data_IF_563903583379
#
_entry.id   IF_563903583379
#
_cell.length_a   1.000
_cell.length_b   1.000
_cell.length_c   1.000
_cell.angle_alpha   90.00
_cell.angle_beta   90.00
_cell.angle_gamma   90.00
#
_symmetry.space_group_name_H-M   'P 1'
#
loop_
_entity.id
_entity.type
_entity.pdbx_description
1 polymer ?
#
# COMPACT_ATOMS: atom_id res chain seq x y z
N UNK A 1 -7.52 -8.91 -24.40
CA UNK A 1 -7.30 -7.74 -23.62
C UNK A 1 -6.12 -7.65 -22.68
N UNK A 2 -5.79 -6.71 -22.48
CA UNK A 2 -4.42 -7.05 -21.74
C UNK A 2 -5.54 -7.24 -20.10
N UNK A 3 -5.03 -7.26 -19.60
CA UNK A 3 -5.55 -7.66 -18.28
C UNK A 3 -4.98 -5.85 -17.37
N UNK A 4 -5.39 -5.25 -16.79
CA UNK A 4 -4.62 -4.29 -15.96
C UNK A 4 -4.14 -5.04 -14.99
N UNK A 5 -3.26 -4.32 -14.39
CA UNK A 5 -2.72 -5.02 -13.16
C UNK A 5 -3.21 -4.24 -11.99
N UNK A 6 -3.34 -5.27 -11.14
CA UNK A 6 -4.18 -5.20 -9.88
C UNK A 6 -3.75 -3.88 -8.76
N UNK A 7 -4.47 -3.53 -8.77
CA UNK A 7 -3.64 -2.14 -7.48
C UNK A 7 -3.29 -2.85 -6.30
N UNK A 8 -2.04 -2.13 -6.26
CA UNK A 8 -1.36 -2.59 -5.12
C UNK A 8 -0.70 -1.57 -4.06
N UNK A 9 -0.68 -2.04 -2.98
CA UNK A 9 0.14 -1.12 -1.68
C UNK A 9 1.04 -1.71 -1.21
N UNK A 10 2.11 -1.06 -0.98
CA UNK A 10 3.09 -1.46 0.02
C UNK A 10 3.18 -1.37 1.40
N UNK A 11 3.67 -2.16 2.15
CA UNK A 11 3.55 -1.86 3.83
C UNK A 11 5.03 -2.14 4.22
N UNK A 12 5.97 -1.10 4.55
CA UNK A 12 7.17 -1.00 4.83
C UNK A 12 7.11 -0.70 6.72
N UNK A 13 7.40 -2.12 6.87
CA UNK A 13 7.30 -1.28 8.96
C UNK A 13 8.81 -0.85 9.17
N UNK A 14 9.37 -1.33 8.20
CA UNK A 14 11.19 -1.56 8.97
C UNK A 14 11.57 0.34 8.73
N UNK A 15 10.75 0.48 7.36
CA UNK A 15 11.09 1.58 6.76
C UNK A 15 9.94 2.86 7.16
N UNK A 16 9.11 2.07 8.13
CA UNK A 16 7.90 2.70 8.37
C UNK A 16 7.05 3.96 6.83
N UNK A 17 7.28 3.21 6.35
CA UNK A 17 6.56 3.65 5.25
C UNK A 17 5.40 3.30 4.21
N UNK A 18 4.69 4.30 3.48
CA UNK A 18 3.69 2.83 2.94
C UNK A 18 4.16 3.50 1.10
N UNK A 19 3.82 2.23 0.10
CA UNK A 19 4.41 2.70 -0.77
C UNK A 19 2.63 2.55 -1.68
N UNK A 20 2.39 3.89 -2.52
CA UNK A 20 1.32 3.51 -3.12
C UNK A 20 1.81 3.13 -4.75
N UNK A 21 1.13 1.83 -5.26
CA UNK A 21 2.19 1.70 -6.36
C UNK A 21 0.89 2.23 -7.02
N UNK A 22 1.92 2.74 -8.65
CA UNK A 22 0.99 3.42 -10.04
C UNK A 22 -0.02 2.30 -10.25
N UNK A 23 -0.44 1.02 -9.99
CA UNK A 23 -1.51 0.35 -10.58
C UNK A 23 -2.93 0.82 -9.98
N UNK A 24 -2.49 1.30 -8.53
CA UNK A 24 -3.52 1.79 -7.64
C UNK A 24 -3.96 3.62 -8.21
N UNK A 25 -2.88 4.12 -8.63
CA UNK A 25 -3.37 5.39 -8.79
C UNK A 25 -3.98 5.48 -10.19
N UNK A 26 -3.85 4.80 -11.03
CA UNK A 26 -4.26 4.49 -12.20
C UNK A 26 -5.23 4.06 -12.24
N UNK A 27 -5.76 2.80 -11.42
CA UNK A 27 -7.46 2.73 -10.90
C UNK A 27 -8.07 3.60 -10.99
N UNK A 28 -7.63 4.61 -10.02
CA UNK A 28 -8.23 5.72 -9.29
C UNK A 28 -8.08 7.19 -10.56
N UNK A 29 -7.50 7.01 -11.64
CA UNK A 29 -7.29 8.28 -12.96
C UNK A 29 -6.53 9.07 -12.13
N UNK A 30 -5.32 9.06 -11.64
CA UNK A 30 -4.38 9.46 -11.51
C UNK A 30 -4.56 10.84 -10.76
N UNK A 31 -5.15 10.26 -9.72
CA UNK A 31 -5.79 11.87 -8.60
C UNK A 31 -4.58 12.57 -7.81
N UNK A 32 -4.62 13.92 -7.88
CA UNK A 32 -3.50 14.65 -7.49
C UNK A 32 -3.35 14.43 -5.85
N UNK A 33 -4.40 14.19 -5.15
CA UNK A 33 -4.17 13.68 -3.78
C UNK A 33 -5.17 12.25 -3.59
N UNK A 34 -4.74 11.69 -2.56
CA UNK A 34 -5.02 10.64 -2.23
C UNK A 34 -5.02 10.66 -0.26
N UNK A 35 -6.54 10.34 0.33
CA UNK A 35 -6.53 9.77 1.76
C UNK A 35 -6.37 8.51 2.09
N UNK A 36 -6.02 8.18 3.03
CA UNK A 36 -5.79 6.78 3.78
C UNK A 36 -6.78 6.85 4.60
N UNK A 37 -7.98 5.30 4.49
CA UNK A 37 -8.85 5.31 5.51
C UNK A 37 -8.59 3.88 5.72
N UNK A 38 -8.69 3.68 7.36
CA UNK A 38 -8.76 2.24 7.96
C UNK A 38 -9.99 1.77 8.65
N UNK A 39 -10.16 1.08 8.70
CA UNK A 39 -11.79 0.26 8.73
C UNK A 39 -10.97 -0.97 9.67
N UNK A 40 -10.81 -0.44 11.10
CA UNK A 40 -10.34 -1.96 12.17
C UNK A 40 -11.11 -2.68 11.90
N UNK A 41 -12.87 -2.81 12.33
CA UNK A 41 -13.53 -3.93 12.26
C UNK A 41 -13.53 -4.75 11.23
N UNK A 42 -13.27 -4.10 10.00
CA UNK A 42 -12.90 -5.07 8.70
C UNK A 42 -11.80 -5.46 8.33
N UNK A 43 -10.80 -5.00 8.72
CA UNK A 43 -9.56 -5.22 8.73
C UNK A 43 -9.14 -4.16 7.49
N UNK A 44 -9.53 -3.51 6.98
CA UNK A 44 -9.48 -2.90 5.56
C UNK A 44 -8.40 -1.51 6.06
N UNK A 45 -7.81 -1.13 4.27
CA UNK A 45 -7.46 -0.06 4.63
C UNK A 45 -7.96 0.37 2.67
N UNK A 46 -8.21 2.10 3.21
CA UNK A 46 -8.90 2.09 1.76
C UNK A 46 -7.79 3.55 0.83
N UNK A 47 -7.32 3.54 0.10
CA UNK A 47 -6.96 4.74 -0.96
C UNK A 47 -7.91 5.70 -0.98
N UNK A 48 -8.04 6.78 -1.20
CA UNK A 48 -9.34 7.74 -1.93
C UNK A 48 -8.78 8.33 -2.38
N UNK A 49 -9.41 8.72 -3.68
CA UNK A 49 -9.01 9.49 -4.88
C UNK A 49 -9.53 11.09 -4.20
N UNK A 50 -8.61 12.31 -4.19
CA UNK A 50 -9.29 13.48 -4.00
C UNK A 50 -8.95 14.18 -4.55
N UNK A 51 -9.74 15.43 -5.13
CA UNK A 51 -9.08 16.53 -5.91
C UNK A 51 -8.86 17.72 -5.67
N UNK A 52 -8.71 17.95 -4.22
CA UNK A 52 -8.93 18.87 -3.76
C UNK A 52 -7.65 18.76 -2.24
N UNK A 53 -6.78 19.38 -1.82
CA UNK A 53 -5.51 19.45 -0.67
C UNK A 53 -6.59 19.98 0.17
N UNK A 54 -6.21 19.57 1.24
CA UNK A 54 -6.80 19.21 2.71
C UNK A 54 -6.10 18.59 3.82
N UNK A 55 -6.24 18.92 4.92
CA UNK A 55 -5.34 18.69 6.07
C UNK A 55 -4.95 16.97 6.05
N UNK A 56 -6.24 16.00 5.55
CA UNK A 56 -5.62 14.72 5.35
C UNK A 56 -5.61 14.28 4.25
N UNK A 57 -5.03 15.43 3.38
CA UNK A 57 -5.08 14.47 2.07
C UNK A 57 -3.19 14.45 1.67
N UNK A 58 -3.10 13.77 0.70
CA UNK A 58 -1.29 13.23 0.22
C UNK A 58 -1.44 13.53 -0.94
N UNK A 59 0.00 14.26 -1.49
CA UNK A 59 0.36 14.56 -2.81
C UNK A 59 0.96 13.66 -3.43
N UNK A 60 -0.19 13.39 -4.80
CA UNK A 60 0.52 12.10 -5.50
C UNK A 60 1.37 12.80 -6.64
N UNK A 61 2.50 11.83 -7.10
CA UNK A 61 3.36 12.42 -8.21
C UNK A 61 3.53 11.58 -9.08
N UNK A 62 3.34 12.08 -10.28
CA UNK A 62 3.31 11.17 -11.48
C UNK A 62 4.99 11.07 -12.37
N UNK A 63 5.81 12.09 -12.01
CA UNK A 63 7.07 12.15 -12.71
C UNK A 63 7.85 10.64 -12.22
N UNK A 64 9.27 10.76 -11.75
CA UNK A 64 9.88 9.67 -12.05
C UNK A 64 9.85 9.27 -10.51
N UNK A 65 8.99 9.82 -9.29
CA UNK A 65 9.35 9.43 -8.03
C UNK A 65 8.36 8.60 -7.87
N UNK A 66 8.90 7.67 -6.73
CA UNK A 66 7.78 6.89 -6.18
C UNK A 66 6.81 7.84 -5.09
N UNK A 67 5.83 7.18 -4.99
CA UNK A 67 4.54 7.74 -4.31
C UNK A 67 5.01 6.94 -2.62
N UNK A 68 5.33 7.64 -2.00
CA UNK A 68 5.75 6.99 -0.43
C UNK A 68 5.12 7.65 0.65
N UNK A 69 4.84 7.42 1.58
CA UNK A 69 3.99 8.40 2.94
C UNK A 69 4.26 7.41 4.23
N UNK A 70 5.17 8.48 4.51
CA UNK A 70 5.20 8.30 5.99
C UNK A 70 4.82 8.56 6.95
N UNK A 71 3.80 7.52 7.83
CA UNK A 71 2.72 7.86 8.87
C UNK A 71 3.10 6.63 9.95
N UNK A 72 3.73 6.68 11.03
CA UNK A 72 3.74 6.28 12.40
C UNK A 72 2.80 5.60 12.25
N UNK A 73 1.73 6.63 12.70
CA UNK A 73 0.40 7.06 13.65
C UNK A 73 -0.35 5.42 12.96
N UNK A 74 -0.52 5.50 11.25
CA UNK A 74 -1.18 4.73 10.87
C UNK A 74 -0.70 3.08 10.49
N UNK A 75 0.59 3.13 10.79
CA UNK A 75 1.47 1.52 10.77
C UNK A 75 0.98 1.43 12.10
N UNK A 76 1.34 2.04 13.16
CA UNK A 76 1.22 1.46 14.48
C UNK A 76 -0.24 1.32 14.75
N UNK A 77 -1.37 1.69 14.03
CA UNK A 77 -2.99 1.55 13.94
C UNK A 77 -2.78 0.06 13.30
N UNK A 78 -2.31 0.33 11.76
CA UNK A 78 -2.65 -1.54 11.55
C UNK A 78 -1.96 -2.53 12.04
N UNK A 79 -0.97 -2.61 13.07
CA UNK A 79 0.04 -3.34 13.49
C UNK A 79 -0.66 -3.77 14.63
N UNK A 80 -1.56 -2.97 15.53
CA UNK A 80 -2.58 -3.10 16.31
C UNK A 80 -3.76 -3.96 16.16
N UNK A 81 -3.76 -3.62 14.74
CA UNK A 81 -5.21 -4.39 14.60
C UNK A 81 -5.45 -5.71 13.49
N UNK A 82 -3.97 -5.83 13.54
CA UNK A 82 -3.75 -7.11 12.29
C UNK A 82 -2.55 -8.01 12.76
N UNK A 83 -3.44 -8.82 13.71
CA UNK A 83 -2.18 -9.85 14.84
C UNK A 83 -1.51 -10.56 13.28
N UNK A 84 -0.27 -11.16 13.29
CA UNK A 84 0.51 -11.36 12.70
C UNK A 84 1.50 -11.09 11.65
N UNK A 85 1.22 -9.42 11.68
CA UNK A 85 2.49 -8.49 11.16
C UNK A 85 3.41 -8.57 11.77
N UNK A 86 4.81 -8.35 11.63
CA UNK A 86 5.80 -8.25 11.88
C UNK A 86 6.27 -6.87 11.73
N UNK A 87 6.91 -6.42 13.17
CA UNK A 87 7.40 -5.45 13.12
C UNK A 87 8.17 -4.94 12.49
N UNK A 88 9.22 -5.60 11.81
CA UNK A 88 10.37 -5.40 10.72
C UNK A 88 9.93 -5.97 9.81
N UNK A 89 8.74 -6.31 9.32
CA UNK A 89 8.25 -6.52 7.85
C UNK A 89 7.79 -5.91 6.61
N UNK A 90 8.17 -6.10 5.47
CA UNK A 90 7.55 -5.57 3.99
C UNK A 90 6.52 -6.33 3.94
N UNK A 91 4.97 -6.02 3.64
CA UNK A 91 3.95 -6.86 3.15
C UNK A 91 3.64 -5.95 1.84
N UNK A 92 2.76 -6.64 0.81
CA UNK A 92 2.34 -6.55 -0.14
C UNK A 92 0.49 -6.84 0.01
N UNK A 93 -0.03 -5.67 -0.46
CA UNK A 93 -1.45 -6.36 -0.96
C UNK A 93 -1.99 -5.52 -1.78
N UNK A 94 -2.54 -5.90 -2.64
CA UNK A 94 -3.47 -6.26 -3.55
C UNK A 94 -5.03 -5.68 -3.35
N UNK A 95 -5.41 -5.10 -3.90
CA UNK A 95 -6.91 -4.03 -3.61
C UNK A 95 -7.77 -4.32 -5.06
N UNK A 96 -8.83 -3.93 -4.44
CA UNK A 96 -10.20 -3.98 -5.26
C UNK A 96 -10.88 -2.73 -5.20
N UNK A 97 -11.12 -2.27 -7.05
CA UNK A 97 -11.07 -0.78 -7.15
C UNK A 97 -12.28 -0.72 -7.01
N UNK A 98 -13.23 0.72 -6.51
CA UNK A 98 -14.44 0.22 -6.33
C UNK A 98 -14.92 2.01 -7.45
N UNK A 99 -15.05 1.86 -8.24
CA UNK A 99 -15.20 3.13 -9.54
C UNK A 99 -16.17 4.03 -8.94
N UNK A 100 -17.67 3.55 -8.11
CA UNK A 100 -18.55 4.30 -7.89
C UNK A 100 -18.31 5.11 -6.86
N UNK A 101 -17.59 4.36 -6.00
CA UNK A 101 -17.21 5.47 -4.64
C UNK A 101 -15.23 5.79 -4.67
N UNK A 102 -14.75 6.00 -5.92
CA UNK A 102 -13.45 5.91 -6.17
C UNK A 102 -12.38 5.73 -5.51
N UNK A 103 -12.64 4.54 -4.98
CA UNK A 103 -11.65 4.59 -4.13
C UNK A 103 -11.19 2.63 -4.23
N UNK A 104 -10.15 2.71 -3.53
CA UNK A 104 -9.49 1.45 -3.97
C UNK A 104 -9.31 0.50 -1.95
N UNK A 105 -9.87 -0.63 -2.04
CA UNK A 105 -10.05 -1.33 -0.66
C UNK A 105 -8.94 -2.76 -0.97
N UNK A 106 -7.76 -2.65 0.33
CA UNK A 106 -6.95 -3.35 0.61
C UNK A 106 -7.51 -4.79 1.93
N UNK A 107 -7.57 -5.48 1.62
CA UNK A 107 -8.09 -6.70 2.74
C UNK A 107 -6.86 -6.79 3.36
N UNK A 108 -6.54 -6.47 4.56
CA UNK A 108 -5.27 -6.47 5.49
C UNK A 108 -4.91 -8.06 5.66
N UNK A 109 -5.82 -9.26 5.80
CA UNK A 109 -5.75 -10.50 5.64
C UNK A 109 -4.95 -11.00 4.32
N UNK A 110 -4.85 -10.55 3.87
CA UNK A 110 -4.32 -10.88 2.40
C UNK A 110 -3.23 -10.55 1.87
N UNK A 111 -2.92 -10.08 2.60
CA UNK A 111 -1.46 -9.33 2.70
C UNK A 111 -0.30 -10.30 2.59
N UNK A 112 0.93 -10.21 1.60
CA UNK A 112 1.87 -11.22 1.15
C UNK A 112 3.07 -10.22 2.04
N UNK A 113 3.62 -11.19 2.89
CA UNK A 113 5.17 -10.74 3.45
C UNK A 113 6.43 -10.86 1.68
N UNK A 114 6.77 -9.92 1.89
CA UNK A 114 7.90 -9.78 0.64
C UNK A 114 9.06 -9.80 1.37
N UNK A 115 10.05 -10.66 0.79
CA UNK A 115 11.29 -10.97 1.43
C UNK A 115 12.32 -9.56 0.85
N UNK A 116 12.75 -8.81 1.45
CA UNK A 116 13.77 -7.88 0.85
C UNK A 116 14.96 -8.11 0.53
N UNK A 117 14.90 -9.15 1.00
CA UNK A 117 16.46 -9.65 0.27
C UNK A 117 16.93 -10.68 -0.89
N UNK A 118 16.29 -10.70 -1.82
CA UNK A 118 16.13 -11.88 -2.70
C UNK A 118 17.35 -12.24 -2.93
N UNK A 119 18.66 -11.08 -3.71
CA UNK A 119 19.58 -11.50 -3.85
C UNK A 119 20.29 -12.56 -2.61
N UNK A 120 20.03 -11.90 -1.41
CA UNK A 120 20.93 -12.70 -0.30
C UNK A 120 20.42 -14.73 -0.43
N UNK A 121 19.26 -14.39 -0.56
CA UNK A 121 18.77 -15.83 -0.63
C UNK A 121 19.07 -16.43 -1.57
N UNK A 122 19.19 -15.32 -2.69
CA UNK A 122 19.74 -16.80 -4.00
C UNK A 122 21.05 -16.92 -3.73
N UNK A 123 21.61 -16.55 -3.33
CA UNK A 123 23.16 -16.24 -2.85
C UNK A 123 23.53 -17.65 -2.23
N UNK A 124 22.60 -17.49 -1.01
CA UNK A 124 22.60 -18.68 -0.14
C UNK A 124 22.25 -20.15 -0.85
N UNK A 125 21.19 -20.28 -1.42
CA UNK A 125 20.84 -21.10 -2.39
C UNK A 125 22.01 -21.90 -3.26
N UNK A 126 22.70 -20.66 -3.49
CA UNK A 126 24.18 -21.49 -4.82
C UNK A 126 25.59 -22.06 -3.58
N UNK A 127 25.07 -21.94 -2.64
CA UNK A 127 26.63 -22.21 -1.76
C UNK A 127 26.12 -23.62 -1.05
N UNK A 128 24.84 -23.72 -1.84
CA UNK A 128 24.78 -25.37 -0.76
C UNK A 128 25.31 -26.18 -1.66
#
# INVERSE_FOLDING_TARGET
METASKPAITLDLKKRRIRIHNTTLHALNDPPYIELLVNPDKLTLAVRASKQKYRLAHKMYYDTRDNELYSDTLLKQLCRVCSGMEYRGSYRIHGIHYPDQNLVIFEMQKMILINETPAKEWTNECNQ
#
